data_IF_186766358910
#
_entry.id   IF_186766358910
#
_cell.length_a   1.000
_cell.length_b   1.000
_cell.length_c   1.000
_cell.angle_alpha   90.00
_cell.angle_beta   90.00
_cell.angle_gamma   90.00
#
_symmetry.space_group_name_H-M   'P 1'
#
loop_
_entity.id
_entity.type
_entity.pdbx_description
1 polymer ?
#
# COMPACT_ATOMS: atom_id res chain seq x y z
N UNK A 1 36.26 -12.65 4.79
CA UNK A 1 36.04 -11.33 5.03
C UNK A 1 34.61 -11.72 4.46
N UNK A 2 33.08 -11.88 5.27
CA UNK A 2 31.78 -12.00 5.09
C UNK A 2 31.25 -12.09 4.43
N UNK A 3 30.37 -13.09 4.25
CA UNK A 3 29.47 -13.86 4.60
C UNK A 3 28.17 -12.94 3.28
N UNK A 4 27.64 -13.20 2.45
CA UNK A 4 26.76 -12.64 1.86
C UNK A 4 25.80 -13.71 1.31
N UNK A 5 25.01 -14.83 2.42
CA UNK A 5 23.97 -15.54 2.04
C UNK A 5 22.88 -14.68 2.45
N UNK A 6 22.10 -14.04 1.16
CA UNK A 6 21.04 -13.52 1.43
C UNK A 6 19.91 -15.11 1.81
N UNK A 7 19.83 -15.45 2.21
CA UNK A 7 19.01 -16.29 3.04
C UNK A 7 17.26 -15.45 3.13
N UNK A 8 16.77 -15.91 1.85
CA UNK A 8 15.70 -15.53 1.71
C UNK A 8 15.02 -16.88 2.58
N UNK A 9 14.22 -16.38 3.45
CA UNK A 9 13.59 -17.33 4.29
C UNK A 9 12.11 -17.70 3.39
N UNK A 10 12.42 -18.69 3.13
CA UNK A 10 11.24 -20.04 2.98
C UNK A 10 9.63 -18.76 2.55
N UNK A 11 9.46 -18.59 1.42
CA UNK A 11 7.99 -17.27 1.57
C UNK A 11 6.89 -18.17 2.35
N UNK A 12 6.97 -17.90 3.80
CA UNK A 12 5.18 -17.78 4.81
C UNK A 12 4.74 -16.73 4.19
N UNK A 13 3.55 -17.32 4.22
CA UNK A 13 2.02 -16.61 2.89
C UNK A 13 2.13 -15.32 3.56
N UNK A 14 2.56 -14.29 3.25
CA UNK A 14 3.08 -12.59 3.57
C UNK A 14 1.50 -11.99 4.07
N UNK A 15 0.84 -12.35 5.22
CA UNK A 15 -0.29 -11.88 5.29
C UNK A 15 -0.14 -10.60 5.29
N UNK A 16 -0.99 -9.27 4.36
CA UNK A 16 -0.98 -8.08 5.40
C UNK A 16 -1.79 -7.49 6.10
N UNK A 17 -1.23 -6.55 7.27
CA UNK A 17 -2.01 -6.14 8.24
C UNK A 17 -1.99 -4.68 8.30
N UNK A 18 -2.91 -4.06 8.59
CA UNK A 18 -2.82 -2.40 8.88
C UNK A 18 -1.26 -1.92 9.60
N UNK A 19 -0.25 -1.31 9.74
CA UNK A 19 0.58 -0.99 10.13
C UNK A 19 0.44 -0.18 11.33
N UNK A 20 -0.05 0.84 10.21
CA UNK A 20 -0.29 2.12 10.88
C UNK A 20 -1.51 3.09 10.28
N UNK A 21 -2.10 3.90 10.64
CA UNK A 21 -2.35 4.99 10.15
C UNK A 21 -2.39 6.63 10.95
N UNK A 22 -1.94 6.92 10.04
CA UNK A 22 -1.22 8.72 11.01
C UNK A 22 -2.12 9.63 10.16
N UNK A 23 -2.08 10.55 10.59
CA UNK A 23 -3.21 11.97 10.24
C UNK A 23 -1.56 12.53 9.36
N UNK A 24 -2.32 13.22 8.34
CA UNK A 24 -1.18 13.07 7.13
C UNK A 24 -1.91 14.85 6.76
N UNK A 25 -0.79 15.50 5.84
CA UNK A 25 -1.09 16.85 5.62
C UNK A 25 -2.09 16.61 4.39
N UNK A 26 -3.21 17.56 3.92
CA UNK A 26 -3.52 17.95 2.62
C UNK A 26 -2.19 17.87 1.55
N UNK A 27 -2.32 17.55 0.33
CA UNK A 27 -1.43 17.18 -0.74
C UNK A 27 -1.85 18.36 -1.32
N UNK A 28 -1.13 19.23 -1.95
CA UNK A 28 -0.51 20.24 -2.22
C UNK A 28 -1.84 21.17 -3.03
N UNK A 29 -2.60 20.07 -3.55
CA UNK A 29 -3.40 20.14 -4.65
C UNK A 29 -4.75 19.40 -4.22
N UNK A 30 -5.00 18.89 -2.88
CA UNK A 30 -6.01 18.32 -2.63
C UNK A 30 -6.88 18.90 -1.58
N UNK A 31 -7.95 18.56 -1.70
CA UNK A 31 -9.21 19.65 -1.19
C UNK A 31 -9.05 19.91 0.61
N UNK A 32 -9.41 21.14 0.95
CA UNK A 32 -9.77 21.21 2.51
C UNK A 32 -10.36 19.79 3.08
N UNK A 33 -10.26 19.20 4.16
CA UNK A 33 -10.55 18.28 5.01
C UNK A 33 -9.18 17.40 5.61
N UNK A 34 -9.53 16.47 6.81
CA UNK A 34 -8.81 16.08 7.56
C UNK A 34 -8.16 14.37 6.36
N UNK A 35 -6.92 14.74 5.96
CA UNK A 35 -6.35 13.62 5.20
C UNK A 35 -5.62 12.59 6.76
N UNK A 36 -5.35 11.20 5.90
CA UNK A 36 -5.15 9.94 6.44
C UNK A 36 -4.40 9.46 5.60
N UNK A 37 -2.63 9.05 6.00
CA UNK A 37 -2.03 7.87 5.63
C UNK A 37 -1.99 6.64 6.66
N UNK A 38 -2.50 5.47 5.55
CA UNK A 38 -2.57 4.30 6.06
C UNK A 38 -1.56 3.33 5.08
N UNK A 39 -0.90 2.63 6.49
CA UNK A 39 0.58 1.62 6.15
C UNK A 39 0.17 -0.15 5.92
N UNK A 40 0.15 -0.13 4.99
CA UNK A 40 0.08 -1.83 5.09
C UNK A 40 1.13 -3.03 4.85
N UNK A 41 1.31 -3.57 6.21
CA UNK A 41 2.58 -4.21 5.98
C UNK A 41 2.26 -5.34 5.95
N UNK A 42 3.18 -6.57 5.50
CA UNK A 42 2.72 -8.16 5.18
C UNK A 42 4.17 -8.89 4.25
N UNK A 43 3.97 -8.01 2.80
CA UNK A 43 4.55 -8.18 1.59
C UNK A 43 6.29 -8.02 2.12
N UNK A 44 6.76 -8.21 1.11
CA UNK A 44 8.29 -7.90 1.22
C UNK A 44 8.46 -5.48 1.13
N UNK A 45 7.19 -5.52 0.61
CA UNK A 45 7.21 -3.77 0.80
C UNK A 45 5.91 -3.77 1.25
N UNK A 46 5.71 -2.28 2.14
CA UNK A 46 4.86 -1.84 2.90
C UNK A 46 4.21 -1.24 1.26
N UNK A 47 2.66 -1.02 1.49
CA UNK A 47 1.74 -0.36 0.66
C UNK A 47 1.65 1.04 1.57
N UNK A 48 1.84 2.36 0.85
CA UNK A 48 0.94 3.15 1.52
C UNK A 48 -0.25 4.01 0.59
N UNK A 49 -1.04 4.10 1.56
CA UNK A 49 -2.29 4.99 0.41
C UNK A 49 -2.29 6.30 1.57
N UNK A 50 -3.19 7.00 0.92
CA UNK A 50 -3.76 8.10 1.30
C UNK A 50 -5.04 8.55 1.19
N UNK A 51 -6.01 8.65 2.06
CA UNK A 51 -7.62 9.02 2.06
C UNK A 51 -7.76 10.32 2.94
N UNK A 52 -8.88 10.97 2.30
CA UNK A 52 -9.42 11.81 2.74
C UNK A 52 -10.81 11.04 3.23
N UNK A 53 -10.99 11.64 4.96
CA UNK A 53 -11.95 11.06 5.60
C UNK A 53 -11.32 11.22 7.21
N UNK A 54 -12.93 10.28 8.03
CA UNK A 54 -11.89 10.28 9.22
C UNK A 54 -11.43 9.16 9.70
N UNK A 55 -10.63 8.85 10.72
CA UNK A 55 -9.24 8.36 10.99
C UNK A 55 -10.41 6.70 11.00
N UNK A 56 -11.41 6.66 11.52
CA UNK A 56 -12.45 5.75 11.62
C UNK A 56 -12.84 5.13 10.11
N UNK A 57 -13.20 5.97 9.11
CA UNK A 57 -13.17 5.52 7.98
C UNK A 57 -12.00 4.94 6.77
N UNK A 58 -11.22 5.32 7.36
CA UNK A 58 -9.96 5.01 6.76
C UNK A 58 -9.34 4.09 7.41
N UNK A 59 -9.85 3.74 8.83
CA UNK A 59 -8.86 2.78 9.06
C UNK A 59 -9.88 1.41 8.41
N UNK A 60 -11.05 2.10 8.60
CA UNK A 60 -12.27 0.64 8.33
C UNK A 60 -11.82 0.38 6.63
N UNK A 61 -10.95 1.34 6.22
CA UNK A 61 -10.89 0.93 4.62
C UNK A 61 -9.35 0.31 4.04
N UNK A 62 -8.94 0.84 4.90
CA UNK A 62 -7.51 -0.15 4.98
C UNK A 62 -7.83 -1.73 5.78
N UNK A 63 -8.60 -1.88 6.48
CA UNK A 63 -8.79 -3.01 7.05
C UNK A 63 -9.29 -3.77 6.07
N UNK A 64 -10.05 -3.36 5.19
CA UNK A 64 -11.06 -3.97 3.72
C UNK A 64 -9.88 -4.16 2.63
N UNK A 65 -9.04 -3.44 2.65
CA UNK A 65 -7.76 -3.35 1.53
C UNK A 65 -7.41 -4.68 2.17
N UNK A 66 -6.57 -4.84 3.36
CA UNK A 66 -6.04 -5.89 3.65
C UNK A 66 -6.39 -7.18 3.74
N UNK A 67 -7.98 -6.83 4.09
CA UNK A 67 -8.55 -8.33 3.49
C UNK A 67 -8.59 -8.93 2.09
N UNK A 68 -8.90 -7.96 1.41
CA UNK A 68 -8.87 -8.21 -0.06
C UNK A 68 -7.10 -8.97 -0.82
N UNK A 69 -6.04 -7.95 -0.14
CA UNK A 69 -4.84 -8.63 -0.07
C UNK A 69 -4.82 -9.77 0.14
N UNK A 70 -5.08 -10.52 1.43
CA UNK A 70 -5.24 -11.29 1.88
C UNK A 70 -5.54 -12.35 1.46
N UNK A 71 -6.70 -12.16 0.43
CA UNK A 71 -7.48 -12.89 0.10
C UNK A 71 -7.15 -13.25 -0.95
N UNK A 72 -6.33 -12.35 -1.65
CA UNK A 72 -5.61 -12.30 -3.33
C UNK A 72 -4.33 -13.18 -2.75
N UNK A 73 -3.35 -13.14 -2.03
CA UNK A 73 -2.47 -13.71 -1.61
C UNK A 73 -2.43 -15.11 -0.91
N UNK A 74 -3.69 -15.90 -0.73
CA UNK A 74 -4.38 -16.98 -0.37
C UNK A 74 -4.24 -17.95 -1.67
N UNK A 75 -4.21 -17.52 -2.50
CA UNK A 75 -3.59 -18.22 -4.07
C UNK A 75 -4.72 -18.52 -4.92
N UNK A 76 -4.47 -17.83 -6.33
CA UNK A 76 -5.01 -18.14 -7.65
C UNK A 76 -4.44 -17.10 -8.31
N UNK A 77 -3.68 -16.09 -8.42
CA UNK A 77 -3.61 -14.76 -9.50
C UNK A 77 -2.48 -14.17 -9.15
N UNK A 78 -1.52 -14.29 -10.62
CA UNK A 78 -0.36 -13.40 -10.50
C UNK A 78 -0.93 -11.87 -11.32
N UNK A 79 -0.61 -10.96 -10.75
CA UNK A 79 -0.72 -9.25 -10.74
C UNK A 79 -1.81 -8.90 -11.66
N UNK A 80 -2.75 -8.55 -10.65
CA UNK A 80 -4.05 -7.78 -11.38
C UNK A 80 -3.61 -6.31 -11.40
N UNK A 81 -2.58 -6.06 -10.31
CA UNK A 81 -2.31 -4.80 -10.12
C UNK A 81 -0.53 -4.27 -11.21
N UNK A 82 -0.46 -4.91 -12.25
CA UNK A 82 0.48 -4.82 -13.12
C UNK A 82 0.47 -4.19 -14.13
N UNK A 83 -0.72 -3.07 -14.57
CA UNK A 83 -0.40 -2.43 -15.96
C UNK A 83 -1.39 -0.92 -15.37
N UNK A 84 -0.76 0.21 -15.09
CA UNK A 84 -0.03 0.97 -16.71
C UNK A 84 1.21 1.68 -16.89
N UNK A 85 1.75 1.36 -16.62
CA UNK A 85 2.75 2.77 -16.94
C UNK A 85 2.48 2.73 -18.61
N UNK A 86 2.00 4.03 -18.36
CA UNK A 86 1.94 4.96 -19.42
C UNK A 86 2.17 6.44 -19.37
N UNK A 87 3.83 6.69 -20.38
CA UNK A 87 4.69 7.52 -20.13
C UNK A 87 3.78 8.72 -20.92
N UNK A 88 3.41 9.83 -21.23
CA UNK A 88 3.62 11.34 -22.16
C UNK A 88 3.12 11.86 -21.09
N UNK A 89 4.43 12.95 -20.76
CA UNK A 89 5.62 14.00 -21.64
C UNK A 89 4.73 15.14 -21.76
N UNK A 90 4.82 16.33 -21.01
CA UNK A 90 4.99 17.37 -21.50
C UNK A 90 4.22 18.63 -21.65
N UNK A 91 3.91 19.65 -20.57
CA UNK A 91 3.48 20.85 -21.32
C UNK A 91 4.92 21.80 -21.00
N UNK A 92 5.15 22.57 -22.44
CA UNK A 92 5.72 23.73 -23.07
C UNK A 92 4.75 24.37 -23.38
N UNK A 93 4.42 25.50 -23.84
CA UNK A 93 3.76 26.32 -24.29
C UNK A 93 3.68 27.63 -23.85
#
# INVERSE_FOLDING_TARGET
MQSSLTSTPPSLIRRYHVASVDKAQSPPNGSDGDWYRYVLAGGRTPITGLRRGTLNEVTEHARRCVRDLNDRNSGKRLSAWGTRRTKASASAG
#
